data_IF_558855347626
#
_entry.id   IF_558855347626
#
_cell.length_a   1.000
_cell.length_b   1.000
_cell.length_c   1.000
_cell.angle_alpha   90.00
_cell.angle_beta   90.00
_cell.angle_gamma   90.00
#
_symmetry.space_group_name_H-M   'P 1'
#
loop_
_entity.id
_entity.type
_entity.pdbx_description
1 polymer ?
#
# COMPACT_ATOMS: atom_id res chain seq x y z
N UNK A 1 55.91 -9.89 25.14
CA UNK A 1 56.50 -9.85 23.40
C UNK A 1 55.06 -10.23 22.82
N UNK A 2 54.74 -8.93 22.40
CA UNK A 2 53.40 -9.57 21.28
C UNK A 2 53.78 -7.83 20.71
N UNK A 3 54.81 -7.28 20.04
CA UNK A 3 54.65 -6.15 19.72
C UNK A 3 54.75 -5.71 18.83
N UNK A 4 53.94 -6.34 17.36
CA UNK A 4 53.89 -5.59 16.10
C UNK A 4 52.22 -7.07 15.78
N UNK A 5 51.08 -6.55 16.55
CA UNK A 5 50.19 -7.19 15.95
C UNK A 5 49.80 -6.81 14.47
N UNK A 6 49.83 -7.99 13.54
CA UNK A 6 50.06 -7.52 12.32
C UNK A 6 48.43 -7.19 11.45
N UNK A 7 48.33 -6.15 10.73
CA UNK A 7 46.99 -5.53 10.48
C UNK A 7 46.06 -6.89 9.85
N UNK A 8 46.24 -7.46 9.10
CA UNK A 8 45.62 -8.94 8.87
C UNK A 8 45.18 -9.72 10.14
N UNK A 9 46.11 -9.50 11.16
CA UNK A 9 45.28 -10.33 12.38
C UNK A 9 44.15 -10.11 12.97
N UNK A 10 44.22 -8.26 12.83
CA UNK A 10 43.46 -7.85 13.24
C UNK A 10 42.33 -7.76 12.89
N UNK A 11 42.29 -7.68 11.11
CA UNK A 11 40.95 -8.26 10.80
C UNK A 11 40.31 -9.71 10.74
N UNK A 12 41.48 -10.43 10.78
CA UNK A 12 40.90 -12.21 11.53
C UNK A 12 40.11 -11.71 12.62
N UNK A 13 40.44 -11.02 13.59
CA UNK A 13 39.80 -11.20 15.32
C UNK A 13 38.67 -10.05 14.42
N UNK A 14 38.33 -9.35 14.05
CA UNK A 14 37.45 -8.75 13.49
C UNK A 14 36.49 -8.98 12.88
N UNK A 15 36.50 -9.85 11.92
CA UNK A 15 36.10 -10.67 11.37
C UNK A 15 34.65 -11.38 11.99
N UNK A 16 34.60 -12.34 12.61
CA UNK A 16 33.24 -12.83 13.29
C UNK A 16 32.63 -11.97 14.13
N UNK A 17 32.90 -10.68 14.47
CA UNK A 17 32.20 -9.60 15.22
C UNK A 17 31.37 -8.69 14.32
N UNK A 18 32.05 -8.43 13.08
CA UNK A 18 31.35 -7.72 11.66
C UNK A 18 30.49 -8.77 11.24
N UNK A 19 30.85 -10.24 11.50
CA UNK A 19 29.77 -11.50 10.62
C UNK A 19 28.37 -11.33 11.51
N UNK A 20 28.66 -11.33 13.17
CA UNK A 20 27.64 -11.20 14.03
C UNK A 20 26.81 -9.94 13.65
N UNK A 21 27.10 -8.77 14.00
CA UNK A 21 26.59 -7.55 13.61
C UNK A 21 25.61 -7.42 12.17
N UNK A 22 26.57 -8.04 11.31
CA UNK A 22 25.59 -8.21 10.10
C UNK A 22 24.45 -9.00 9.65
N UNK A 23 24.93 -10.19 10.41
CA UNK A 23 23.72 -10.86 10.74
C UNK A 23 22.55 -10.58 11.46
N UNK A 24 22.95 -9.64 12.90
CA UNK A 24 22.34 -8.86 13.24
C UNK A 24 21.26 -8.08 12.69
N UNK A 25 21.92 -7.25 11.79
CA UNK A 25 21.19 -6.15 11.23
C UNK A 25 20.23 -6.46 9.92
N UNK A 26 21.16 -7.59 9.79
CA UNK A 26 19.98 -8.71 8.42
C UNK A 26 19.14 -8.89 8.69
N UNK A 27 18.78 -9.77 9.86
CA UNK A 27 17.76 -10.42 10.63
C UNK A 27 16.96 -9.04 11.25
N UNK A 28 17.39 -8.22 11.49
CA UNK A 28 16.29 -7.22 12.34
C UNK A 28 15.84 -6.14 10.68
N UNK A 29 16.55 -6.32 9.77
CA UNK A 29 16.04 -5.87 8.46
C UNK A 29 14.97 -7.38 7.75
N UNK A 30 14.98 -7.94 8.06
CA UNK A 30 14.15 -9.14 7.73
C UNK A 30 13.20 -9.36 8.63
N UNK A 31 12.95 -8.64 10.01
CA UNK A 31 12.30 -8.61 10.85
C UNK A 31 11.13 -7.99 10.62
N UNK A 32 11.92 -6.84 10.54
CA UNK A 32 10.69 -5.70 9.70
C UNK A 32 9.99 -5.59 8.73
N UNK A 33 10.52 -6.55 7.73
CA UNK A 33 9.78 -6.58 6.09
C UNK A 33 8.29 -6.84 6.60
N UNK A 34 7.63 -6.63 6.13
CA UNK A 34 5.83 -6.27 6.04
C UNK A 34 5.91 -7.81 5.28
N UNK A 35 5.30 -9.05 5.53
CA UNK A 35 5.13 -10.14 5.42
C UNK A 35 3.45 -10.25 4.59
N UNK A 36 3.48 -11.16 3.71
CA UNK A 36 2.17 -11.10 2.73
C UNK A 36 0.79 -11.23 3.57
N UNK A 37 0.98 -12.14 4.83
CA UNK A 37 0.22 -12.69 5.87
C UNK A 37 -0.38 -11.74 6.52
N UNK A 38 0.62 -10.20 7.31
CA UNK A 38 0.18 -8.87 8.31
C UNK A 38 -0.14 -8.08 7.32
N UNK A 39 -0.61 -8.14 6.03
CA UNK A 39 -0.48 -7.02 5.07
C UNK A 39 -2.64 -6.53 5.34
N UNK A 40 -2.96 -5.56 6.00
CA UNK A 40 -4.14 -4.89 6.35
C UNK A 40 -4.55 -5.32 4.57
N UNK A 41 -6.63 -4.80 4.11
CA UNK A 41 -6.38 -4.77 2.96
C UNK A 41 -6.38 -3.82 2.44
N UNK A 42 -5.96 -2.38 3.04
CA UNK A 42 -5.67 -1.35 2.82
C UNK A 42 -4.55 -0.97 2.16
N UNK A 43 -3.50 -1.71 2.88
CA UNK A 43 -1.73 -1.62 2.33
C UNK A 43 -1.88 -3.10 1.18
N UNK A 44 -2.85 -3.63 0.94
CA UNK A 44 -2.41 -4.68 -0.04
C UNK A 44 -3.02 -3.82 -1.19
N UNK A 45 -4.55 -2.87 -1.19
CA UNK A 45 -4.70 -1.94 -2.28
C UNK A 45 -4.05 -1.08 -2.71
N UNK A 46 -3.40 -0.53 -1.56
CA UNK A 46 -1.82 0.62 -1.92
C UNK A 46 -0.55 -0.18 -2.79
N UNK A 47 -0.56 -1.29 -2.49
CA UNK A 47 0.76 -2.24 -3.32
C UNK A 47 0.29 -2.05 -4.74
N UNK A 48 -1.15 -2.41 -5.12
CA UNK A 48 -1.27 -2.42 -6.39
C UNK A 48 -1.50 -1.00 -6.82
N UNK A 49 -2.22 -0.18 -6.75
CA UNK A 49 -1.88 1.43 -7.14
C UNK A 49 -0.38 1.43 -7.47
N UNK A 50 0.03 1.52 -6.44
CA UNK A 50 1.66 1.46 -6.44
C UNK A 50 2.66 0.61 -7.83
N UNK A 51 2.01 -0.04 -7.80
CA UNK A 51 2.20 -0.82 -9.41
C UNK A 51 1.81 -0.14 -10.24
N UNK A 52 0.91 0.03 -10.36
CA UNK A 52 0.03 0.80 -11.95
C UNK A 52 1.14 1.75 -12.64
N UNK A 53 0.74 2.22 -14.11
CA UNK A 53 1.53 2.98 -14.42
C UNK A 53 0.69 4.33 -13.98
N UNK A 54 1.97 5.24 -14.42
CA UNK A 54 1.27 6.66 -13.39
C UNK A 54 -0.05 7.42 -13.60
N UNK A 55 -0.03 7.09 -15.28
CA UNK A 55 -1.45 7.34 -16.14
C UNK A 55 -2.36 6.58 -15.28
N UNK A 56 -2.72 5.10 -15.35
CA UNK A 56 -3.61 4.09 -15.07
C UNK A 56 -3.85 4.70 -13.54
N UNK A 57 -2.56 4.56 -12.64
CA UNK A 57 -3.04 4.47 -10.92
C UNK A 57 -3.89 6.28 -10.81
N UNK A 58 -3.57 6.84 -11.90
CA UNK A 58 -3.95 8.68 -11.57
C UNK A 58 -5.44 8.43 -11.87
N UNK A 59 -6.11 7.77 -13.13
CA UNK A 59 -7.58 7.39 -13.32
C UNK A 59 -8.17 6.65 -12.41
N UNK A 60 -7.42 5.94 -11.86
CA UNK A 60 -7.89 4.68 -11.01
C UNK A 60 -8.41 5.61 -9.52
N UNK A 61 -7.19 6.67 -9.43
CA UNK A 61 -6.86 7.36 -8.16
C UNK A 61 -8.35 8.50 -8.58
N UNK A 62 -8.56 8.92 -9.32
CA UNK A 62 -9.60 9.99 -9.62
C UNK A 62 -11.44 9.48 -8.91
N UNK A 63 -11.23 8.16 -8.91
CA UNK A 63 -12.45 7.77 -8.19
C UNK A 63 -12.80 7.43 -7.23
N UNK A 64 -11.69 7.44 -6.34
CA UNK A 64 -11.91 7.70 -5.00
C UNK A 64 -12.19 8.82 -4.60
N UNK A 65 -13.00 8.66 -2.80
CA UNK A 65 -12.99 10.18 -2.04
C UNK A 65 -12.00 10.28 -1.47
N UNK A 66 -11.65 11.79 -1.25
CA UNK A 66 -10.50 11.99 -0.36
C UNK A 66 -10.40 11.66 0.89
N UNK A 67 -11.13 11.14 1.72
CA UNK A 67 -10.97 10.40 2.58
C UNK A 67 -10.36 9.01 2.49
N UNK A 68 -11.30 8.21 1.80
CA UNK A 68 -10.70 7.09 0.92
C UNK A 68 -9.15 6.83 0.13
N UNK A 69 -8.74 8.14 -0.32
CA UNK A 69 -7.38 8.15 -0.58
C UNK A 69 -6.35 8.24 0.64
N UNK A 70 -6.47 8.94 1.50
CA UNK A 70 -6.01 9.65 2.83
C UNK A 70 -5.94 8.46 3.68
N UNK A 71 -6.85 7.65 3.31
CA UNK A 71 -6.96 5.93 4.54
C UNK A 71 -5.93 4.84 3.41
N UNK A 72 -5.88 4.69 2.32
CA UNK A 72 -5.28 3.85 1.29
C UNK A 72 -3.89 4.82 1.52
N UNK A 73 -3.28 5.85 1.50
CA UNK A 73 -1.83 6.45 1.95
C UNK A 73 -1.09 6.19 3.13
N UNK A 74 -1.98 6.42 4.18
CA UNK A 74 -1.78 6.32 5.53
C UNK A 74 -1.59 4.42 5.93
N UNK A 75 -1.85 4.14 5.30
CA UNK A 75 -1.92 2.63 5.12
C UNK A 75 -0.61 2.02 4.17
N UNK A 76 -0.56 2.94 3.45
CA UNK A 76 1.18 2.44 2.60
C UNK A 76 2.00 3.20 3.26
N UNK A 77 2.12 4.32 4.20
CA UNK A 77 3.33 4.68 4.72
C UNK A 77 3.80 3.44 6.09
N UNK A 78 2.96 2.61 6.24
CA UNK A 78 3.19 1.17 7.25
C UNK A 78 3.78 0.07 6.57
N UNK A 79 3.94 0.28 5.53
CA UNK A 79 4.77 -0.82 4.86
C UNK A 79 6.36 -0.65 4.18
N UNK A 80 6.82 -1.64 5.23
CA UNK A 80 7.89 -1.67 5.17
C UNK A 80 8.46 -2.88 4.54
N UNK A 81 9.49 -2.23 3.63
CA UNK A 81 10.65 -3.26 3.08
C UNK A 81 10.39 -3.07 1.76
N UNK A 82 11.30 -3.50 0.70
CA UNK A 82 11.47 -3.25 -0.79
C UNK A 82 10.03 -3.97 -1.47
N UNK A 83 8.84 -4.29 -0.95
CA UNK A 83 7.57 -4.71 -1.99
C UNK A 83 7.73 -5.49 -2.59
N UNK A 84 8.93 -5.59 -3.60
CA UNK A 84 9.22 -6.06 -4.56
C UNK A 84 8.14 -8.21 -4.64
N UNK A 85 8.59 -8.79 -3.17
CA UNK A 85 7.88 -9.78 -2.81
C UNK A 85 6.72 -10.27 -2.88
N UNK A 86 5.77 -8.73 -2.29
CA UNK A 86 4.20 -8.31 -2.02
C UNK A 86 3.56 -8.20 -2.93
N UNK A 87 4.40 -7.62 -4.20
CA UNK A 87 3.55 -7.26 -5.56
C UNK A 87 2.85 -8.78 -5.66
N UNK A 88 3.79 -9.84 -5.94
CA UNK A 88 3.55 -11.01 -7.07
C UNK A 88 2.01 -11.73 -6.24
N UNK A 89 2.53 -11.80 -4.53
CA UNK A 89 0.88 -12.57 -3.45
C UNK A 89 -0.19 -11.98 -4.12
N UNK A 90 -0.03 -10.38 -3.81
CA UNK A 90 -1.03 -9.44 -3.75
C UNK A 90 -2.00 -9.33 -4.96
N UNK A 91 -0.98 -9.27 -6.15
CA UNK A 91 -1.60 -9.71 -7.32
C UNK A 91 -2.57 -10.97 -7.88
N UNK A 92 -1.86 -11.54 -7.32
CA UNK A 92 -2.24 -13.27 -7.28
C UNK A 92 -4.28 -12.83 -6.44
N UNK A 93 -3.94 -12.45 -5.04
CA UNK A 93 -5.53 -12.46 -4.44
C UNK A 93 -6.27 -11.16 -4.97
N UNK A 94 -5.82 -10.62 -5.77
CA UNK A 94 -6.63 -9.47 -6.62
C UNK A 94 -7.10 -10.39 -7.81
N UNK A 95 -6.66 -10.97 -8.66
CA UNK A 95 -7.27 -12.00 -9.68
C UNK A 95 -7.64 -13.01 -9.61
N UNK A 96 -7.76 -13.24 -7.62
CA UNK A 96 -8.56 -14.34 -7.37
C UNK A 96 -10.32 -13.31 -7.00
N UNK A 97 -10.04 -12.28 -6.49
CA UNK A 97 -11.11 -11.67 -6.17
C UNK A 97 -11.57 -10.67 -7.41
N UNK A 98 -10.94 -10.76 -8.41
CA UNK A 98 -12.08 -10.24 -9.90
C UNK A 98 -13.34 -11.01 -10.20
N UNK A 99 -14.43 -10.45 -10.63
CA UNK A 99 -15.38 -10.97 -11.23
C UNK A 99 -15.18 -11.88 -12.39
N UNK A 100 -15.82 -13.10 -12.57
CA UNK A 100 -15.24 -14.09 -13.58
C UNK A 100 -15.06 -13.31 -15.43
N UNK A 101 -16.06 -12.27 -15.16
CA UNK A 101 -15.89 -11.45 -16.63
C UNK A 101 -14.21 -10.94 -17.12
N UNK A 102 -13.85 -10.77 -15.82
CA UNK A 102 -12.45 -9.35 -15.86
C UNK A 102 -11.68 -11.19 -15.22
N UNK A 103 -11.98 -12.20 -15.24
CA UNK A 103 -10.69 -13.09 -15.14
C UNK A 103 -10.33 -13.89 -16.48
N UNK A 104 -8.92 -14.15 -16.45
CA UNK A 104 -7.88 -14.59 -17.55
C UNK A 104 -8.44 -14.83 -18.71
N UNK A 105 -8.79 -14.35 -19.81
CA UNK A 105 -8.95 -14.69 -21.12
C UNK A 105 -8.11 -15.64 -21.78
N UNK A 106 -8.67 -16.20 -22.65
CA UNK A 106 -7.88 -17.14 -23.30
C UNK A 106 -7.01 -16.85 -24.59
N UNK A 107 -5.97 -16.74 -23.90
CA UNK A 107 -4.41 -15.92 -25.34
C UNK A 107 -4.33 -14.68 -24.36
N UNK A 108 -4.60 -14.53 -23.23
CA UNK A 108 -4.21 -13.49 -22.50
C UNK A 108 -2.65 -13.64 -21.71
N UNK A 109 -1.57 -12.82 -21.65
CA UNK A 109 -0.61 -12.60 -20.95
C UNK A 109 -0.34 -13.53 -19.61
N UNK A 110 0.58 -14.26 -19.63
CA UNK A 110 0.85 -14.74 -17.79
C UNK A 110 0.95 -13.90 -16.81
N UNK A 111 1.77 -12.64 -17.33
CA UNK A 111 2.26 -11.66 -16.35
C UNK A 111 1.19 -11.11 -15.73
N UNK A 112 1.15 -11.28 -14.21
CA UNK A 112 0.28 -10.69 -13.28
C UNK A 112 0.10 -9.32 -13.60
N UNK A 113 1.00 -8.36 -13.79
CA UNK A 113 1.31 -7.29 -13.66
C UNK A 113 0.78 -6.71 -15.01
N UNK A 114 1.19 -7.14 -16.27
CA UNK A 114 0.12 -6.80 -17.40
C UNK A 114 -1.48 -6.95 -17.29
N UNK A 115 -1.84 -8.00 -16.82
CA UNK A 115 -2.98 -8.24 -16.43
C UNK A 115 -4.24 -7.15 -15.70
N UNK A 116 -3.41 -7.14 -14.44
CA UNK A 116 -3.73 -5.89 -13.77
C UNK A 116 -3.58 -4.15 -14.50
N UNK A 117 -2.57 -4.04 -14.93
CA UNK A 117 -2.33 -3.18 -15.94
C UNK A 117 -3.99 -2.73 -16.57
N UNK A 118 -3.82 -3.59 -18.05
CA UNK A 118 -4.89 -3.69 -18.30
C UNK A 118 -6.28 -3.61 -17.79
N UNK A 119 -6.92 -4.32 -16.95
CA UNK A 119 -7.52 -4.57 -16.10
C UNK A 119 -8.14 -3.35 -15.55
N UNK A 120 -7.04 -2.26 -15.30
CA UNK A 120 -7.20 -0.62 -14.71
C UNK A 120 -7.22 -0.08 -15.60
N UNK A 121 -6.64 -0.13 -17.11
CA UNK A 121 -7.07 0.98 -17.88
C UNK A 121 -8.56 0.29 -18.28
N UNK A 122 -8.94 -1.00 -18.83
CA UNK A 122 -10.04 -0.92 -19.65
C UNK A 122 -11.66 -1.00 -18.23
N UNK A 123 -11.52 -0.77 -17.09
CA UNK A 123 -12.16 -1.36 -16.49
C UNK A 123 -12.55 -0.59 -14.97
N UNK A 124 -11.63 0.19 -14.55
CA UNK A 124 -11.00 1.17 -13.57
C UNK A 124 -12.13 1.23 -12.37
N UNK A 125 -13.44 1.37 -12.72
CA UNK A 125 -14.61 1.49 -12.19
C UNK A 125 -15.05 -0.12 -10.90
N UNK A 126 -15.06 -0.95 -11.79
CA UNK A 126 -14.61 -2.58 -11.75
C UNK A 126 -13.69 -2.70 -10.26
N UNK A 127 -12.47 -2.58 -10.93
CA UNK A 127 -11.50 -2.38 -10.09
C UNK A 127 -11.66 -1.32 -8.45
N UNK A 128 -12.03 -0.25 -8.50
CA UNK A 128 -12.62 0.64 -7.53
C UNK A 128 -13.36 0.04 -6.99
N UNK A 129 -14.28 -0.83 -7.12
CA UNK A 129 -15.28 -1.15 -6.36
C UNK A 129 -15.48 -2.63 -5.48
N UNK A 130 -13.52 -2.96 -6.00
CA UNK A 130 -13.40 -4.44 -5.87
C UNK A 130 -12.54 -3.43 -4.04
N UNK A 131 -11.50 -3.01 -4.76
CA UNK A 131 -11.40 -2.12 -3.05
C UNK A 131 -11.97 -1.70 -2.00
N UNK A 132 -13.24 -0.87 -2.66
CA UNK A 132 -14.24 -0.45 -1.36
C UNK A 132 -15.27 -2.08 -0.67
N UNK A 133 -14.90 -2.58 -1.66
CA UNK A 133 -15.96 -4.24 -1.00
C UNK A 133 -14.98 -4.66 -0.51
N UNK A 134 -13.51 -5.03 -0.74
CA UNK A 134 -12.45 -6.37 -0.45
C UNK A 134 -11.49 -5.60 0.80
N UNK A 135 -11.28 -5.02 0.31
CA UNK A 135 -10.24 -3.95 0.52
C UNK A 135 -9.92 -2.36 0.82
N UNK A 136 -11.50 -2.18 1.69
CA UNK A 136 -11.56 -0.63 2.18
C UNK A 136 -10.55 -0.22 3.60
N UNK A 137 -10.02 0.69 3.65
CA UNK A 137 -9.56 1.59 4.68
C UNK A 137 -10.02 1.44 5.68
N UNK A 138 -9.66 1.16 6.79
CA UNK A 138 -10.60 1.22 8.35
C UNK A 138 -10.97 2.23 8.43
N UNK A 139 -10.81 3.69 8.16
CA UNK A 139 -11.57 4.97 8.27
C UNK A 139 -12.69 5.30 7.25
N UNK A 140 -12.62 4.70 6.20
CA UNK A 140 -13.66 4.93 5.43
C UNK A 140 -15.40 3.88 5.70
N UNK A 141 -15.68 3.18 6.84
CA UNK A 141 -16.67 3.08 7.25
C UNK A 141 -17.27 3.68 7.95
N UNK A 142 -16.43 4.95 8.66
CA UNK A 142 -17.17 6.06 9.51
C UNK A 142 -17.47 7.01 8.38
N UNK A 143 -18.99 7.23 8.03
CA UNK A 143 -19.15 8.44 7.42
C UNK A 143 -19.13 9.33 8.07
N UNK A 144 -18.78 10.57 8.29
CA UNK A 144 -18.27 11.72 8.79
C UNK A 144 -19.56 12.00 8.83
N UNK A 145 -20.23 11.92 10.22
CA UNK A 145 -21.71 12.46 10.63
C UNK A 145 -21.96 13.79 10.25
N UNK A 146 -21.62 14.53 9.00
CA UNK A 146 -21.96 16.18 8.75
C UNK A 146 -23.28 16.96 9.71
N UNK A 147 -22.23 17.00 10.92
CA UNK A 147 -23.30 18.22 11.67
C UNK A 147 -23.45 18.77 10.55
N UNK A 148 -24.51 19.17 10.01
CA UNK A 148 -25.11 20.69 9.83
C UNK A 148 -25.31 21.67 11.04
N UNK A 149 -24.29 22.47 10.76
CA UNK A 149 -23.95 23.93 11.32
C UNK A 149 -25.56 24.26 10.68
N UNK A 150 -26.33 24.42 11.71
CA UNK A 150 -28.09 24.75 11.34
C UNK A 150 -27.13 26.59 11.49
N UNK A 151 -27.60 26.96 10.15
CA UNK A 151 -27.61 28.33 9.73
C UNK A 151 -28.80 28.75 10.55
N UNK A 152 -28.98 29.38 11.32
CA UNK A 152 -29.89 30.09 12.44
C UNK A 152 -30.28 31.41 11.67
N UNK A 153 -31.10 31.67 10.96
CA UNK A 153 -31.72 32.94 10.23
C UNK A 153 -31.41 34.17 11.04
N UNK A 154 -30.84 35.16 10.37
CA UNK A 154 -30.41 36.10 10.75
C UNK A 154 -31.77 37.12 11.38
N UNK A 155 -32.17 37.51 12.40
CA UNK A 155 -33.06 37.83 12.59
C UNK A 155 -32.64 39.97 12.25
N UNK A 156 -33.63 40.32 11.55
CA UNK A 156 -33.86 42.15 11.57
C UNK A 156 -34.92 42.66 12.59
N UNK A 157 -34.26 43.11 13.26
CA UNK A 157 -35.11 44.29 14.10
C UNK A 157 -33.86 45.28 14.52
N UNK A 158 -34.14 46.70 14.25
CA UNK A 158 -35.36 47.72 13.68
C UNK A 158 -35.03 48.68 13.91
N UNK A 159 -35.60 49.81 13.28
CA UNK A 159 -35.38 51.24 12.96
C UNK A 159 -35.89 51.95 14.27
N UNK A 160 -35.14 52.93 14.52
CA UNK A 160 -35.72 54.46 15.22
C UNK A 160 -36.20 54.33 16.70
N UNK A 161 -36.34 55.00 17.80
CA UNK A 161 -36.61 56.57 17.22
C UNK A 161 -35.72 56.54 19.10
#
# INVERSE_FOLDING_TARGET
MFDRLEWWQVLLLLAPVVLVMSWIKQRELQAGMSSFHNLTPAQKAWIVIMVLPPGVAASLLSQFDEAELIGYVRAGRSVFGSGRNLVRPVLRELMSLLPQELRRKKGESSDLLELTISRAEDHPEKLVRLFRSHWAPPDSRKKPEVKSVHAGPAEPEGAAT
#
